data_IF_657608643044
#
_entry.id   IF_657608643044
#
_cell.length_a   1.000
_cell.length_b   1.000
_cell.length_c   1.000
_cell.angle_alpha   90.00
_cell.angle_beta   90.00
_cell.angle_gamma   90.00
#
_symmetry.space_group_name_H-M   'P 1'
#
loop_
_entity.id
_entity.type
_entity.pdbx_description
1 polymer ?
#
# COMPACT_ATOMS: atom_id res chain seq x y z
N UNK A 1 -5.06 3.70 7.34
CA UNK A 1 -3.52 3.78 7.60
C UNK A 1 -2.41 3.61 5.88
N UNK A 2 -1.51 4.01 5.86
CA UNK A 2 -0.89 4.06 4.85
C UNK A 2 0.49 2.82 4.84
N UNK A 3 0.50 1.95 4.28
CA UNK A 3 1.97 1.73 4.27
C UNK A 3 2.70 1.84 2.63
N UNK A 4 3.20 3.05 3.16
CA UNK A 4 4.46 3.93 1.84
C UNK A 4 5.38 4.38 2.75
N UNK A 5 6.41 3.61 3.02
CA UNK A 5 7.88 4.30 3.08
C UNK A 5 7.98 5.59 4.43
N UNK A 6 8.30 6.83 3.74
CA UNK A 6 8.44 8.11 4.77
C UNK A 6 7.19 8.48 5.31
N UNK A 7 5.54 8.14 4.91
CA UNK A 7 4.54 9.22 4.96
C UNK A 7 3.84 10.03 4.18
N UNK A 8 5.20 10.10 2.82
CA UNK A 8 4.58 11.44 2.35
C UNK A 8 3.08 11.66 1.30
N UNK A 9 3.13 10.39 1.20
CA UNK A 9 1.60 10.36 0.45
C UNK A 9 0.38 10.72 1.43
N UNK A 10 0.62 10.03 2.85
CA UNK A 10 -0.71 10.36 3.74
C UNK A 10 -0.64 11.47 3.87
N UNK A 11 0.53 12.01 4.37
CA UNK A 11 0.09 13.56 4.40
C UNK A 11 -0.44 14.55 3.51
N UNK A 12 -0.02 14.36 2.49
CA UNK A 12 -0.91 14.99 1.67
C UNK A 12 -2.39 14.48 1.75
N UNK A 13 -2.76 13.38 2.40
CA UNK A 13 -4.21 12.41 2.11
C UNK A 13 -5.01 13.72 3.05
N UNK A 14 -4.14 13.25 4.37
CA UNK A 14 -4.77 13.99 5.89
C UNK A 14 -4.83 15.45 5.61
N UNK A 15 -3.93 16.04 5.25
CA UNK A 15 -3.96 17.58 4.89
C UNK A 15 -4.87 18.17 4.05
N UNK A 16 -5.05 17.55 3.02
CA UNK A 16 -6.72 18.12 2.01
C UNK A 16 -7.90 17.14 2.63
N UNK A 17 -8.02 16.30 3.59
CA UNK A 17 -8.95 15.54 4.72
C UNK A 17 -8.77 15.34 5.91
N UNK A 18 -9.06 16.53 6.86
CA UNK A 18 -8.17 16.49 8.20
C UNK A 18 -8.90 15.61 9.07
N UNK A 19 -10.58 15.48 8.36
CA UNK A 19 -11.34 14.54 9.46
C UNK A 19 -10.46 12.74 9.68
N UNK A 20 -9.54 12.46 8.83
CA UNK A 20 -8.60 11.27 8.44
C UNK A 20 -7.37 11.54 9.67
N UNK A 21 -7.12 10.76 10.54
CA UNK A 21 -7.01 9.84 11.52
C UNK A 21 -5.23 9.32 10.53
N UNK A 22 -4.56 9.63 10.11
CA UNK A 22 -3.62 9.18 9.44
C UNK A 22 -2.29 7.98 10.44
N UNK A 23 -2.23 6.79 9.94
CA UNK A 23 -1.28 6.31 10.43
C UNK A 23 0.11 5.72 9.26
N UNK A 24 0.81 6.02 9.51
CA UNK A 24 2.09 5.90 8.48
C UNK A 24 2.58 4.36 8.72
N UNK A 25 2.46 3.32 8.18
CA UNK A 25 3.33 1.74 8.59
C UNK A 25 4.54 0.92 7.71
N UNK A 26 5.44 1.45 8.36
CA UNK A 26 6.62 0.89 7.53
C UNK A 26 7.67 -0.29 8.20
N UNK A 27 8.50 -0.52 7.75
CA UNK A 27 9.79 -0.89 9.02
C UNK A 27 10.04 0.13 9.48
N UNK A 28 10.41 -0.40 11.38
CA UNK A 28 11.13 0.20 11.73
C UNK A 28 12.87 1.11 11.69
N UNK A 29 13.16 0.67 10.84
CA UNK A 29 14.66 1.04 10.15
C UNK A 29 13.80 2.40 9.05
N UNK A 30 12.43 2.42 8.37
CA UNK A 30 12.28 3.10 8.09
C UNK A 30 11.67 3.99 8.53
N UNK A 31 10.82 4.33 9.44
CA UNK A 31 9.95 4.45 10.22
C UNK A 31 10.89 5.88 11.20
N UNK A 32 12.22 5.35 11.79
CA UNK A 32 12.90 6.12 12.24
C UNK A 32 13.48 6.91 11.50
N UNK A 33 13.96 7.09 10.53
CA UNK A 33 14.21 8.10 9.17
C UNK A 33 13.31 8.91 8.81
N UNK A 34 11.39 8.82 8.58
CA UNK A 34 10.47 9.40 8.53
C UNK A 34 10.40 10.83 9.18
N UNK A 35 10.01 11.92 8.19
CA UNK A 35 10.23 13.13 8.60
C UNK A 35 8.68 13.03 9.71
N UNK A 36 8.43 14.42 10.51
CA UNK A 36 7.37 14.33 11.31
C UNK A 36 6.07 15.59 10.19
N UNK A 37 4.96 14.95 10.32
CA UNK A 37 3.98 15.82 10.02
C UNK A 37 2.91 15.94 10.71
N UNK A 38 3.36 17.62 11.08
CA UNK A 38 2.12 18.28 12.38
C UNK A 38 0.79 18.52 11.45
N UNK A 39 -0.16 18.20 11.58
CA UNK A 39 -1.27 18.56 11.57
C UNK A 39 -1.42 20.15 12.22
N UNK A 40 -2.09 20.85 11.41
CA UNK A 40 -2.71 22.34 11.67
C UNK A 40 -4.13 21.99 12.16
N UNK A 41 -4.23 22.34 13.24
CA UNK A 41 -5.95 22.41 14.12
C UNK A 41 -5.56 23.74 14.76
N UNK A 42 -6.87 24.44 15.09
CA UNK A 42 -6.81 25.39 15.86
C UNK A 42 -7.31 24.83 17.28
N UNK A 43 -7.37 23.07 17.65
CA UNK A 43 -7.36 23.25 19.23
C UNK A 43 -6.80 22.13 19.23
N UNK A 44 -6.29 20.95 18.26
CA UNK A 44 -5.41 19.60 18.18
C UNK A 44 -4.33 19.51 17.04
N UNK A 45 -3.32 19.04 17.76
CA UNK A 45 -2.36 18.52 16.74
C UNK A 45 -3.10 17.03 16.75
N UNK A 46 -3.40 16.63 15.38
CA UNK A 46 -3.91 15.23 15.21
C UNK A 46 -2.72 15.13 13.40
N UNK A 47 -2.15 15.13 13.70
CA UNK A 47 -0.96 14.57 12.14
C UNK A 47 -0.73 13.33 12.15
N UNK A 48 0.25 12.82 11.12
CA UNK A 48 0.25 11.24 10.78
C UNK A 48 1.30 10.66 11.82
N UNK A 49 0.42 9.27 12.40
CA UNK A 49 1.40 8.91 13.24
C UNK A 49 2.22 7.74 13.01
N UNK A 50 2.93 7.78 13.14
CA UNK A 50 3.80 6.56 12.83
C UNK A 50 4.20 5.61 13.34
N UNK A 51 4.55 4.59 12.56
CA UNK A 51 4.23 3.03 13.59
C UNK A 51 5.25 2.36 12.71
N UNK A 52 6.10 1.79 13.37
CA UNK A 52 7.18 0.77 12.74
C UNK A 52 7.45 -0.58 13.16
N UNK A 53 6.81 -1.54 12.16
CA UNK A 53 6.46 -2.98 12.54
C UNK A 53 6.51 -3.67 10.72
N UNK A 54 6.55 -5.24 10.89
CA UNK A 54 6.90 -5.88 9.93
C UNK A 54 5.24 -6.11 9.68
N UNK A 55 4.75 -6.01 8.89
CA UNK A 55 3.57 -6.40 8.13
C UNK A 55 2.92 -7.90 7.74
N UNK A 56 4.14 -8.55 7.65
CA UNK A 56 4.00 -10.15 8.19
C UNK A 56 4.01 -10.59 9.17
N UNK A 57 4.12 -9.87 10.49
CA UNK A 57 3.82 -9.53 11.76
C UNK A 57 2.41 -9.14 12.62
N UNK A 58 2.22 -7.80 11.94
CA UNK A 58 0.79 -7.30 12.76
C UNK A 58 0.94 -6.31 11.90
N UNK A 59 -0.59 -6.17 11.19
CA UNK A 59 -1.15 -4.68 10.69
C UNK A 59 -2.03 -3.45 11.55
N UNK A 60 -1.98 -2.65 12.29
CA UNK A 60 -2.60 -1.30 12.88
C UNK A 60 -3.92 -1.65 12.27
N UNK A 61 -5.28 -1.86 13.40
CA UNK A 61 -6.44 -1.53 12.81
C UNK A 61 -7.07 0.07 12.35
N UNK A 62 -7.82 -0.19 11.19
CA UNK A 62 -8.54 1.35 10.92
C UNK A 62 -9.51 1.17 9.51
N UNK A 63 -9.91 1.94 9.81
CA UNK A 63 -11.36 1.85 9.03
C UNK A 63 -11.41 1.69 7.37
N UNK A 64 -9.51 2.06 7.21
CA UNK A 64 -9.21 1.52 5.87
C UNK A 64 -7.95 1.30 5.71
N UNK A 65 -7.10 0.78 4.74
CA UNK A 65 -5.62 0.65 4.66
C UNK A 65 -5.49 0.77 3.45
N UNK A 66 -4.61 1.73 3.37
CA UNK A 66 -4.26 2.19 1.55
C UNK A 66 -2.89 1.54 1.45
N UNK A 67 -2.69 0.99 0.63
CA UNK A 67 -1.07 0.54 -0.24
C UNK A 67 -0.68 1.02 -1.81
N UNK A 68 -0.19 1.51 -1.88
CA UNK A 68 0.54 2.02 -3.01
C UNK A 68 2.16 1.64 -3.17
N UNK A 69 2.52 0.85 -4.34
CA UNK A 69 3.37 -0.04 -4.65
C UNK A 69 3.76 -1.11 -4.06
N UNK A 70 2.98 -1.86 -3.29
CA UNK A 70 3.35 -2.54 -2.78
C UNK A 70 3.16 -3.97 -2.62
N UNK A 71 2.26 -4.34 -3.67
CA UNK A 71 2.15 -5.57 -4.13
C UNK A 71 3.43 -6.12 -5.04
N UNK A 72 3.67 -4.69 -6.14
CA UNK A 72 4.84 -5.01 -7.08
C UNK A 72 6.28 -5.39 -6.21
N UNK A 73 6.32 -5.18 -5.18
CA UNK A 73 7.41 -6.17 -4.02
C UNK A 73 7.52 -7.70 -4.30
N UNK A 74 6.44 -8.58 -4.46
CA UNK A 74 5.82 -9.42 -3.65
C UNK A 74 5.60 -10.53 -4.62
N UNK A 75 5.63 -11.85 -4.47
CA UNK A 75 5.07 -12.91 -5.30
C UNK A 75 3.86 -13.25 -4.78
N UNK A 76 2.78 -13.86 -5.39
CA UNK A 76 1.01 -13.67 -5.25
C UNK A 76 1.02 -15.01 -3.77
N UNK A 77 1.92 -15.26 -3.09
CA UNK A 77 2.01 -15.96 -2.22
C UNK A 77 2.08 -15.21 -0.81
N UNK A 78 3.43 -14.33 -1.07
CA UNK A 78 3.77 -13.29 -0.40
C UNK A 78 2.84 -12.49 -0.12
N UNK A 79 2.00 -11.74 -1.05
CA UNK A 79 0.96 -10.86 -1.19
C UNK A 79 -0.36 -11.43 -0.47
N UNK A 80 -0.45 -12.70 -0.17
CA UNK A 80 -1.77 -13.14 0.35
C UNK A 80 -1.70 -13.79 1.77
N UNK A 81 -0.50 -13.59 1.72
CA UNK A 81 0.34 -13.65 3.71
C UNK A 81 0.00 -12.31 4.65
N UNK A 82 0.25 -11.06 3.93
CA UNK A 82 -0.22 -9.85 4.44
C UNK A 82 -1.35 -9.08 4.37
N UNK A 83 -1.78 -9.75 3.12
CA UNK A 83 -3.09 -9.26 2.99
C UNK A 83 -4.46 -9.95 3.85
N UNK A 84 -3.97 -11.20 4.35
CA UNK A 84 -4.65 -11.91 5.48
C UNK A 84 -4.84 -10.74 6.59
N UNK A 85 -3.71 -10.24 7.20
CA UNK A 85 -3.36 -9.87 8.49
C UNK A 85 -4.53 -8.33 7.83
N UNK A 86 -3.91 -7.28 6.53
CA UNK A 86 -4.73 -6.64 6.36
C UNK A 86 -6.38 -6.63 6.51
N UNK A 87 -6.85 -8.03 5.83
CA UNK A 87 -8.17 -7.80 6.30
C UNK A 87 -8.86 -8.33 7.08
N UNK A 88 -7.63 -9.00 8.22
CA UNK A 88 -8.25 -8.96 10.19
C UNK A 88 -8.44 -7.42 10.55
N UNK A 89 -7.65 -6.36 9.95
CA UNK A 89 -7.45 -5.07 11.00
C UNK A 89 -8.37 -4.18 10.33
N UNK A 90 -9.17 -4.31 9.30
CA UNK A 90 -10.46 -3.40 8.78
C UNK A 90 -11.62 -4.28 9.29
N UNK A 91 -12.79 -3.41 9.67
CA UNK A 91 -14.03 -4.32 10.01
C UNK A 91 -14.60 -4.19 9.12
N UNK A 92 -15.73 -5.08 8.91
CA UNK A 92 -16.35 -5.57 8.05
C UNK A 92 -17.08 -4.29 6.93
N UNK A 93 -17.39 -3.46 7.03
CA UNK A 93 -17.45 -2.13 6.43
C UNK A 93 -15.94 -1.33 5.63
N UNK A 94 -15.16 -2.12 5.85
CA UNK A 94 -13.87 -1.12 5.79
C UNK A 94 -13.49 -1.47 4.79
N UNK A 95 -12.28 -1.05 3.92
CA UNK A 95 -11.82 -0.79 2.88
C UNK A 95 -10.24 -1.14 2.93
N UNK A 96 -9.86 -2.02 1.72
CA UNK A 96 -8.24 -2.26 1.37
C UNK A 96 -8.69 -1.13 -0.22
N UNK A 97 -7.22 -0.31 -0.26
CA UNK A 97 -7.17 0.67 -1.23
C UNK A 97 -5.65 0.46 -1.95
N UNK A 98 -5.82 0.03 -2.95
CA UNK A 98 -4.63 -0.88 -3.59
C UNK A 98 -4.63 0.79 -4.79
N UNK A 99 -2.95 1.45 -4.65
CA UNK A 99 -2.49 2.20 -5.70
C UNK A 99 -1.83 1.54 -6.36
N UNK A 100 -1.79 0.64 -7.38
CA UNK A 100 -0.73 0.34 -8.34
C UNK A 100 -0.61 0.27 -9.56
N UNK A 101 0.41 0.17 -10.41
CA UNK A 101 0.46 -0.17 -11.95
C UNK A 101 -0.83 -1.27 -12.22
N UNK A 102 -1.30 -1.31 -13.08
CA UNK A 102 -1.88 -2.49 -13.93
C UNK A 102 -1.41 -2.91 -15.23
N UNK A 103 -1.39 -4.31 -15.23
CA UNK A 103 -0.11 -5.00 -16.42
C UNK A 103 -1.35 -5.05 -17.51
N UNK A 104 -1.52 -4.53 -18.98
CA UNK A 104 -2.70 -5.35 -19.94
C UNK A 104 -2.46 -6.33 -19.99
N UNK A 105 -3.75 -7.24 -20.34
CA UNK A 105 -3.50 -8.83 -20.90
C UNK A 105 -2.60 -8.96 -21.81
N UNK A 106 -2.79 -7.90 -22.85
CA UNK A 106 -2.56 -7.53 -24.39
C UNK A 106 -1.45 -6.32 -24.11
N UNK A 107 -0.15 -6.34 -24.65
CA UNK A 107 0.58 -5.51 -25.26
C UNK A 107 0.01 -4.33 -26.30
N UNK A 108 0.10 -2.98 -25.99
CA UNK A 108 -0.25 -2.39 -26.87
C UNK A 108 0.87 -1.22 -27.12
N UNK A 109 0.99 -0.54 -28.26
CA UNK A 109 1.94 0.62 -28.58
C UNK A 109 1.87 1.89 -27.44
N UNK A 110 0.91 1.87 -26.93
CA UNK A 110 0.83 3.31 -26.14
C UNK A 110 2.25 3.70 -24.67
N UNK A 111 2.65 4.46 -24.22
CA UNK A 111 3.43 4.91 -23.42
C UNK A 111 3.45 4.10 -22.18
N UNK A 112 1.97 4.00 -21.86
CA UNK A 112 2.02 3.71 -20.31
C UNK A 112 2.22 2.25 -20.35
N UNK A 113 1.94 1.31 -21.56
CA UNK A 113 2.03 -0.60 -21.47
C UNK A 113 3.59 -0.29 -21.84
N UNK A 114 4.32 0.93 -22.46
CA UNK A 114 5.83 0.50 -22.47
C UNK A 114 6.30 0.82 -20.83
N UNK A 115 6.11 1.35 -20.01
CA UNK A 115 6.83 1.95 -18.86
C UNK A 115 6.18 1.15 -17.56
N UNK A 116 5.25 0.59 -17.78
CA UNK A 116 4.64 -0.68 -16.65
C UNK A 116 5.94 -2.19 -17.40
N UNK A 117 5.67 -2.36 -18.76
CA UNK A 117 6.49 -3.06 -19.00
C UNK A 117 7.97 -3.54 -18.78
N UNK A 118 8.82 -2.05 -19.00
CA UNK A 118 9.80 -1.88 -18.37
C UNK A 118 10.48 -1.86 -16.88
N UNK A 119 9.13 -1.57 -16.52
CA UNK A 119 9.12 -1.40 -14.89
C UNK A 119 9.21 -2.96 -14.07
N UNK A 120 7.99 -3.63 -15.00
CA UNK A 120 8.30 -4.91 -14.65
C UNK A 120 9.51 -5.59 -15.04
N UNK A 121 9.97 -5.91 -16.19
CA UNK A 121 11.45 -6.42 -16.56
C UNK A 121 12.01 -6.11 -15.48
N UNK A 122 12.18 -4.71 -15.18
CA UNK A 122 13.40 -3.99 -14.17
C UNK A 122 13.07 -4.61 -12.64
N UNK A 123 11.65 -5.11 -11.90
CA UNK A 123 11.51 -5.65 -10.79
C UNK A 123 11.70 -7.31 -11.12
N UNK A 124 11.67 -7.49 -12.11
CA UNK A 124 11.85 -9.25 -12.35
C UNK A 124 13.15 -9.26 -12.18
N UNK A 125 14.07 -8.62 -13.16
CA UNK A 125 15.70 -8.58 -13.11
C UNK A 125 16.59 -8.22 -11.84
N UNK A 126 15.74 -7.50 -10.66
CA UNK A 126 16.22 -7.33 -9.14
C UNK A 126 15.82 -8.62 -8.81
N UNK A 127 14.82 -9.47 -8.51
CA UNK A 127 14.24 -10.25 -7.83
C UNK A 127 13.21 -11.10 -8.20
N UNK A 128 13.27 -12.53 -8.44
CA UNK A 128 11.97 -12.96 -9.15
C UNK A 128 10.58 -13.44 -8.26
N UNK A 129 10.83 -13.15 -7.36
CA UNK A 129 9.23 -12.75 -6.73
C UNK A 129 8.48 -11.71 -7.16
N UNK A 130 9.12 -10.11 -7.62
CA UNK A 130 8.87 -9.16 -8.11
C UNK A 130 8.28 -9.73 -9.19
N UNK A 131 6.59 -8.87 -9.36
CA UNK A 131 5.58 -8.51 -10.61
C UNK A 131 4.95 -7.40 -10.92
N UNK A 132 4.73 -7.10 -11.70
CA UNK A 132 3.05 -6.51 -12.45
C UNK A 132 2.24 -7.55 -12.37
N UNK A 133 1.19 -6.81 -12.16
CA UNK A 133 -0.31 -7.59 -11.97
C UNK A 133 -0.94 -7.23 -13.09
N UNK A 134 -1.82 -7.83 -13.49
CA UNK A 134 -3.07 -7.52 -14.08
C UNK A 134 -4.71 -6.97 -13.61
N UNK A 135 -5.05 -6.91 -13.81
CA UNK A 135 -6.69 -6.26 -12.94
C UNK A 135 -6.84 -7.68 -12.35
N UNK A 136 -7.06 -8.70 -13.50
CA UNK A 136 -7.78 -10.36 -12.98
C UNK A 136 -6.78 -10.90 -11.85
N UNK A 137 -5.13 -10.62 -11.99
CA UNK A 137 -4.67 -11.11 -10.94
C UNK A 137 -4.53 -9.98 -9.74
N UNK A 138 -5.26 -9.04 -9.65
CA UNK A 138 -5.68 -8.02 -8.41
C UNK A 138 -6.91 -8.39 -7.84
N UNK A 139 -7.74 -8.62 -8.90
CA UNK A 139 -9.36 -9.34 -8.22
C UNK A 139 -9.22 -10.78 -7.78
N UNK A 140 -7.85 -12.07 -8.20
CA UNK A 140 -7.76 -12.90 -7.61
C UNK A 140 -7.29 -12.96 -5.91
N UNK A 141 -6.63 -11.56 -6.11
CA UNK A 141 -5.94 -11.64 -4.46
C UNK A 141 -7.06 -11.33 -3.85
N UNK A 142 -7.84 -10.27 -4.71
CA UNK A 142 -8.86 -9.33 -3.06
C UNK A 142 -9.63 -10.40 -2.84
N UNK A 143 -10.35 -11.37 -3.67
CA UNK A 143 -11.40 -12.36 -3.75
C UNK A 143 -10.91 -13.52 -2.84
N UNK A 144 -9.53 -13.77 -2.78
CA UNK A 144 -8.91 -15.44 -1.79
C UNK A 144 -9.73 -15.15 -0.48
N UNK A 145 -9.90 -14.51 0.44
CA UNK A 145 -10.73 -14.00 1.95
C UNK A 145 -12.18 -13.49 1.97
N UNK A 146 -12.79 -13.64 0.67
CA UNK A 146 -14.22 -13.62 0.88
C UNK A 146 -14.67 -14.88 1.06
N UNK A 147 -15.87 -15.17 1.94
CA UNK A 147 -16.41 -16.47 2.17
C UNK A 147 -16.58 -17.31 1.27
#
# INVERSE_FOLDING_TARGET
MSAVGTGATLSIIVSKYPTIKGINFDLPHVIENAPTYPGIYMILVVGVEHVGEDMFASVPKGDAIFMKWIYVNWSDDHCSKFLKKCYEAVPDNGKMIVADSILPDYPDPSLATKVVGLFDCTLWATNHGRKERTEKEFEALATRFEP
#
